data_IF_838631475012
#
_entry.id   IF_838631475012
#
_cell.length_a   1.000
_cell.length_b   1.000
_cell.length_c   1.000
_cell.angle_alpha   90.00
_cell.angle_beta   90.00
_cell.angle_gamma   90.00
#
_symmetry.space_group_name_H-M   'P 1'
#
loop_
_entity.id
_entity.type
_entity.pdbx_description
1 polymer ?
#
# COMPACT_ATOMS: atom_id res chain seq x y z
N UNK A 1 -8.40 -17.04 28.01
CA UNK A 1 -8.82 -17.76 29.40
C UNK A 1 -9.60 -18.72 28.96
N UNK A 2 -10.04 -20.01 30.04
CA UNK A 2 -11.16 -20.31 29.63
C UNK A 2 -11.71 -20.21 31.18
N UNK A 3 -13.18 -21.00 31.02
CA UNK A 3 -13.73 -20.94 32.30
C UNK A 3 -14.06 -22.28 32.10
N UNK A 4 -13.95 -22.59 33.60
CA UNK A 4 -14.16 -24.08 33.65
C UNK A 4 -15.37 -24.18 34.74
N UNK A 5 -16.48 -24.50 35.40
CA UNK A 5 -17.33 -25.02 35.84
C UNK A 5 -17.50 -26.47 36.08
N UNK A 6 -17.12 -26.97 36.93
CA UNK A 6 -17.86 -27.94 37.81
C UNK A 6 -19.16 -28.40 38.76
N UNK A 7 -19.97 -28.94 38.59
CA UNK A 7 -21.04 -29.22 39.35
C UNK A 7 -20.90 -30.69 39.90
N UNK A 8 -21.50 -30.39 40.97
CA UNK A 8 -21.42 -31.62 42.13
C UNK A 8 -23.14 -32.04 42.30
N UNK A 9 -23.77 -32.98 41.96
CA UNK A 9 -25.11 -33.28 42.58
C UNK A 9 -25.46 -33.81 43.84
N UNK A 10 -26.36 -33.85 43.69
CA UNK A 10 -26.97 -35.02 45.40
C UNK A 10 -26.49 -36.04 45.58
N UNK A 11 -26.75 -36.35 44.27
CA UNK A 11 -26.02 -38.19 43.72
C UNK A 11 -24.89 -38.75 43.63
N UNK A 12 -24.13 -37.32 44.20
CA UNK A 12 -22.59 -38.06 43.65
C UNK A 12 -22.26 -37.57 42.13
N UNK A 13 -23.17 -37.38 41.02
CA UNK A 13 -22.57 -37.22 40.01
C UNK A 13 -22.12 -35.56 39.38
N UNK A 14 -20.95 -36.10 38.83
CA UNK A 14 -19.86 -34.42 38.86
C UNK A 14 -19.92 -34.48 36.77
N UNK A 15 -20.31 -32.82 36.95
CA UNK A 15 -20.10 -32.56 35.45
C UNK A 15 -19.37 -31.44 35.34
N UNK A 16 -18.57 -31.32 34.70
CA UNK A 16 -17.72 -30.31 34.02
C UNK A 16 -18.09 -29.73 32.42
N UNK A 17 -18.15 -28.39 32.94
CA UNK A 17 -18.66 -27.73 31.75
C UNK A 17 -17.16 -26.61 31.48
N UNK A 18 -16.99 -26.51 30.05
CA UNK A 18 -15.72 -25.08 29.92
C UNK A 18 -16.22 -24.54 28.76
N UNK A 19 -16.13 -23.47 28.68
CA UNK A 19 -16.64 -22.15 28.06
C UNK A 19 -16.03 -22.25 26.30
N UNK A 20 -14.71 -22.91 26.22
CA UNK A 20 -14.49 -23.08 24.81
C UNK A 20 -13.33 -24.33 25.21
N UNK A 21 -13.31 -25.00 24.08
CA UNK A 21 -11.96 -25.94 23.88
C UNK A 21 -10.61 -25.59 24.15
N UNK A 22 -9.74 -26.40 24.65
CA UNK A 22 -8.23 -26.38 24.55
C UNK A 22 -7.48 -26.98 23.00
N UNK A 23 -6.91 -26.22 22.64
CA UNK A 23 -5.75 -26.77 21.38
C UNK A 23 -4.56 -26.31 21.72
N UNK A 24 -3.64 -27.92 22.27
CA UNK A 24 -2.48 -27.65 22.60
C UNK A 24 -2.45 -26.81 23.94
N UNK A 25 -3.03 -27.36 24.87
CA UNK A 25 -3.21 -26.00 26.15
C UNK A 25 -3.51 -24.65 26.20
N UNK A 26 -3.35 -24.48 24.87
CA UNK A 26 -4.05 -23.07 24.84
C UNK A 26 -5.88 -23.05 24.72
N UNK A 27 -6.35 -22.12 25.28
CA UNK A 27 -7.95 -21.60 24.95
C UNK A 27 -8.09 -21.25 23.50
N UNK A 28 -9.19 -21.65 22.43
CA UNK A 28 -9.34 -21.63 21.34
C UNK A 28 -9.39 -20.31 21.10
N UNK A 29 -10.23 -19.45 21.65
CA UNK A 29 -10.95 -18.19 21.63
C UNK A 29 -9.49 -17.30 21.59
N UNK A 30 -8.47 -17.55 22.39
CA UNK A 30 -7.61 -16.23 22.28
C UNK A 30 -6.42 -16.53 20.59
N UNK A 31 -6.77 -17.66 20.58
CA UNK A 31 -5.86 -18.09 18.79
C UNK A 31 -6.83 -17.39 18.26
N UNK A 32 -7.84 -17.52 18.06
CA UNK A 32 -8.78 -17.14 17.10
C UNK A 32 -9.17 -15.53 16.95
N UNK A 33 -9.50 -15.05 18.35
CA UNK A 33 -9.45 -13.37 18.74
C UNK A 33 -8.29 -13.04 17.59
N UNK A 34 -7.08 -13.28 17.81
CA UNK A 34 -5.87 -13.15 17.60
C UNK A 34 -5.96 -13.07 16.03
N UNK A 35 -5.99 -14.24 15.32
CA UNK A 35 -6.27 -14.01 14.03
C UNK A 35 -7.37 -13.63 13.25
N UNK A 36 -8.17 -13.11 14.16
CA UNK A 36 -9.46 -12.07 13.77
C UNK A 36 -8.93 -10.73 13.73
N UNK A 37 -8.10 -10.46 14.62
CA UNK A 37 -7.81 -8.92 14.74
C UNK A 37 -6.71 -8.78 13.44
N UNK A 38 -5.87 -9.67 13.19
CA UNK A 38 -4.72 -9.43 11.80
C UNK A 38 -5.36 -9.83 11.16
N UNK A 39 -6.15 -10.46 10.42
CA UNK A 39 -6.92 -10.89 9.21
C UNK A 39 -7.93 -9.45 8.63
N UNK A 40 -8.61 -8.83 10.22
CA UNK A 40 -9.52 -7.92 9.77
C UNK A 40 -9.22 -6.61 9.11
N UNK A 41 -7.57 -6.60 9.79
CA UNK A 41 -6.53 -5.05 10.08
C UNK A 41 -6.76 -4.69 10.77
N UNK A 42 -7.33 -4.76 12.12
CA UNK A 42 -7.76 -3.99 13.09
C UNK A 42 -6.20 -4.42 13.94
N UNK A 43 -5.92 -3.23 14.77
CA UNK A 43 -4.69 -3.26 16.12
C UNK A 43 -5.06 -3.40 16.92
N UNK A 44 -4.59 -4.63 17.27
CA UNK A 44 -4.80 -4.95 19.08
C UNK A 44 -4.98 -3.76 20.17
N UNK A 45 -4.63 -2.78 20.00
CA UNK A 45 -5.06 -1.77 20.82
C UNK A 45 -6.46 -1.57 20.65
N UNK A 46 -6.77 -0.64 19.51
CA UNK A 46 -8.15 -0.57 19.39
C UNK A 46 -8.83 -1.50 19.70
N UNK A 47 -8.95 -2.90 19.65
CA UNK A 47 -9.44 -4.19 19.67
C UNK A 47 -9.21 -4.31 21.73
N UNK A 48 -8.50 -3.90 22.14
CA UNK A 48 -8.50 -4.34 23.64
C UNK A 48 -8.79 -3.15 24.20
N UNK A 49 -8.83 -1.81 24.07
CA UNK A 49 -9.40 -0.59 24.38
C UNK A 49 -10.77 -0.67 24.60
N UNK A 50 -11.36 -1.40 23.36
CA UNK A 50 -12.67 -2.25 22.85
C UNK A 50 -13.34 -2.78 24.09
N UNK A 51 -12.75 -3.97 24.34
CA UNK A 51 -12.83 -5.24 25.20
C UNK A 51 -12.92 -4.28 26.62
N UNK A 52 -11.79 -3.06 26.79
CA UNK A 52 -11.84 -2.98 28.44
C UNK A 52 -13.35 -1.83 28.69
N UNK A 53 -13.36 -0.93 27.85
CA UNK A 53 -14.64 -0.27 27.98
C UNK A 53 -16.15 -0.90 28.22
N UNK A 54 -15.97 -2.29 27.71
CA UNK A 54 -16.97 -3.49 27.99
C UNK A 54 -16.53 -4.66 29.26
N UNK A 55 -15.83 -3.98 30.10
CA UNK A 55 -15.15 -5.04 31.00
C UNK A 55 -15.02 -6.54 30.52
N UNK A 56 -14.52 -6.50 29.31
CA UNK A 56 -14.40 -8.02 28.90
C UNK A 56 -12.76 -8.62 28.94
N UNK A 57 -12.88 -10.15 29.31
CA UNK A 57 -11.67 -10.41 29.85
C UNK A 57 -11.13 -10.91 28.23
N UNK A 58 -9.73 -10.27 27.98
CA UNK A 58 -9.20 -10.16 26.73
C UNK A 58 -7.78 -10.85 26.42
N UNK A 59 -7.12 -11.04 25.54
CA UNK A 59 -6.39 -12.10 25.44
C UNK A 59 -4.66 -10.58 25.81
N UNK A 60 -3.78 -10.96 26.20
CA UNK A 60 -3.10 -10.51 26.72
C UNK A 60 -2.00 -9.76 25.84
N UNK A 61 -1.47 -8.68 25.29
CA UNK A 61 -0.54 -8.06 24.66
C UNK A 61 0.66 -9.10 24.53
N UNK A 62 1.23 -9.98 25.27
CA UNK A 62 2.55 -10.74 24.90
C UNK A 62 1.87 -12.23 24.16
N UNK A 63 0.69 -12.75 24.54
CA UNK A 63 -0.01 -14.07 23.97
C UNK A 63 -0.22 -13.52 22.49
N UNK A 64 -1.17 -12.07 22.44
CA UNK A 64 -0.81 -12.06 20.86
C UNK A 64 0.34 -11.60 19.79
N UNK A 65 0.95 -10.76 20.61
CA UNK A 65 2.28 -10.65 19.83
C UNK A 65 2.99 -12.44 19.32
N UNK A 66 3.38 -13.21 20.17
CA UNK A 66 3.67 -14.28 20.06
C UNK A 66 2.50 -15.38 19.39
N UNK A 67 1.59 -15.25 19.46
CA UNK A 67 0.40 -16.08 18.69
C UNK A 67 0.75 -15.58 16.82
N UNK A 68 0.98 -14.04 16.84
CA UNK A 68 1.25 -13.93 15.69
C UNK A 68 2.30 -14.08 15.31
N UNK A 69 3.68 -14.11 15.73
CA UNK A 69 5.29 -14.68 15.47
C UNK A 69 4.85 -16.23 14.69
N UNK A 70 4.53 -16.81 16.06
CA UNK A 70 4.39 -18.43 15.59
C UNK A 70 3.76 -19.10 14.93
N UNK A 71 2.61 -17.88 14.99
CA UNK A 71 1.26 -19.32 14.19
C UNK A 71 0.91 -18.37 13.25
N UNK A 72 0.43 -17.08 13.17
CA UNK A 72 -0.61 -16.67 12.21
C UNK A 72 0.96 -15.95 11.07
N UNK A 73 1.67 -15.50 11.15
CA UNK A 73 2.91 -15.31 9.96
C UNK A 73 2.78 -15.63 8.96
N UNK A 74 3.49 -17.46 9.44
CA UNK A 74 3.45 -18.28 8.77
C UNK A 74 1.96 -18.94 7.85
N UNK A 75 0.91 -18.63 8.60
CA UNK A 75 -0.43 -19.66 7.85
C UNK A 75 -0.22 -18.03 7.07
N UNK A 76 -0.45 -17.23 7.42
CA UNK A 76 -0.71 -15.86 6.29
C UNK A 76 0.42 -15.89 4.87
N UNK A 77 1.83 -15.88 5.88
CA UNK A 77 2.53 -16.16 4.28
C UNK A 77 2.32 -17.55 3.35
N UNK A 78 1.83 -18.78 4.24
CA UNK A 78 1.54 -19.54 3.36
C UNK A 78 0.35 -19.75 2.15
N UNK A 79 -0.60 -18.61 2.52
CA UNK A 79 -1.84 -18.60 1.48
C UNK A 79 -1.59 -17.42 0.59
N UNK A 80 -0.74 -16.40 1.04
CA UNK A 80 -0.33 -15.23 0.04
C UNK A 80 0.82 -16.00 -1.19
N UNK A 81 1.60 -17.64 -0.62
CA UNK A 81 2.25 -18.06 -1.30
C UNK A 81 1.19 -19.00 -2.25
N UNK A 82 0.51 -19.62 -1.62
CA UNK A 82 -0.57 -20.24 -2.64
C UNK A 82 -0.82 -19.23 -3.11
N UNK A 83 -1.70 -18.40 -3.22
CA UNK A 83 -2.26 -17.93 -3.79
C UNK A 83 -1.49 -17.06 -4.85
N UNK A 84 -0.24 -16.70 -5.18
CA UNK A 84 0.42 -16.22 -6.19
C UNK A 84 0.73 -16.86 -6.81
N UNK A 85 1.29 -18.00 -5.93
CA UNK A 85 1.94 -19.24 -7.19
C UNK A 85 0.86 -19.61 -8.38
N UNK A 86 -0.12 -19.74 -7.63
CA UNK A 86 -1.54 -19.72 -8.51
C UNK A 86 -1.59 -19.18 -9.66
N UNK A 87 -1.62 -17.51 -9.38
CA UNK A 87 -1.76 -16.03 -10.44
C UNK A 87 -0.50 -16.22 -11.43
N UNK A 88 0.71 -16.58 -10.71
CA UNK A 88 1.63 -16.78 -11.81
C UNK A 88 1.78 -17.54 -12.91
N UNK A 89 1.40 -18.72 -11.97
CA UNK A 89 0.80 -19.86 -13.38
C UNK A 89 -0.31 -19.86 -14.19
N UNK A 90 -1.23 -18.69 -13.94
CA UNK A 90 -2.63 -18.40 -14.97
C UNK A 90 -1.66 -17.30 -15.76
N UNK A 91 -0.45 -16.30 -15.61
CA UNK A 91 -0.04 -15.21 -15.92
C UNK A 91 0.90 -16.14 -17.25
N UNK A 92 1.47 -17.20 -16.79
CA UNK A 92 2.62 -17.91 -17.70
C UNK A 92 1.66 -18.35 -18.80
N UNK A 93 0.16 -18.91 -18.99
CA UNK A 93 -0.27 -19.61 -19.68
C UNK A 93 -1.04 -18.26 -20.53
N UNK A 94 -1.34 -16.89 -20.36
CA UNK A 94 -1.48 -15.68 -20.84
C UNK A 94 -0.95 -15.54 -22.45
N UNK A 95 -0.91 -15.05 -23.72
CA UNK A 95 -0.66 -13.89 -24.62
C UNK A 95 0.40 -13.17 -24.38
N UNK A 96 -0.10 -12.46 -23.62
CA UNK A 96 0.36 -10.75 -23.01
C UNK A 96 0.13 -10.80 -21.29
N UNK A 97 1.36 -10.31 -20.70
CA UNK A 97 1.29 -9.98 -19.35
C UNK A 97 1.68 -8.69 -19.67
N UNK A 98 0.82 -7.67 -19.41
CA UNK A 98 1.24 -5.72 -19.19
C UNK A 98 1.47 -5.45 -17.86
N UNK A 99 2.66 -5.24 -17.25
CA UNK A 99 2.48 -5.01 -15.44
C UNK A 99 2.54 -3.35 -15.37
N UNK A 100 1.88 -3.05 -14.61
CA UNK A 100 2.50 -1.59 -14.03
C UNK A 100 3.24 -1.87 -12.25
N UNK A 101 3.31 -1.05 -12.40
CA UNK A 101 4.13 -0.66 -10.70
C UNK A 101 3.82 0.68 -9.62
N UNK A 102 3.56 0.56 -8.46
CA UNK A 102 3.66 1.84 -7.63
C UNK A 102 4.28 1.63 -6.92
N UNK A 103 4.95 2.53 -5.86
CA UNK A 103 5.46 2.59 -4.65
C UNK A 103 4.98 3.76 -3.42
N UNK A 104 4.69 3.02 -2.50
CA UNK A 104 3.96 3.79 -1.29
C UNK A 104 4.75 4.00 -0.46
N UNK A 105 5.32 5.03 -0.06
CA UNK A 105 6.06 5.58 1.47
C UNK A 105 4.93 5.61 2.68
N UNK A 106 4.93 5.63 3.60
CA UNK A 106 4.58 6.07 4.68
C UNK A 106 4.79 7.65 5.08
N UNK A 107 4.59 8.84 4.82
CA UNK A 107 4.79 9.86 5.72
C UNK A 107 3.34 10.93 5.75
N UNK A 108 3.19 11.30 5.95
CA UNK A 108 4.10 12.49 7.47
C UNK A 108 3.61 12.29 9.15
N UNK A 109 4.77 12.01 9.54
CA UNK A 109 4.75 12.34 11.03
C UNK A 109 5.49 10.69 11.80
N UNK A 110 6.68 11.43 12.13
CA UNK A 110 7.73 10.83 12.46
C UNK A 110 8.30 9.35 12.33
N UNK A 111 9.30 9.01 11.49
CA UNK A 111 9.51 7.68 10.97
C UNK A 111 9.29 7.01 9.67
N UNK A 112 9.01 7.25 8.68
CA UNK A 112 8.90 6.64 7.36
C UNK A 112 9.91 5.38 7.29
N UNK A 113 9.06 4.09 8.44
CA UNK A 113 10.40 3.20 8.65
C UNK A 113 10.70 1.99 7.15
N UNK A 114 9.09 2.00 6.64
CA UNK A 114 9.55 0.86 5.27
C UNK A 114 8.63 1.68 4.23
N UNK A 115 8.94 1.36 2.78
CA UNK A 115 8.83 1.95 1.45
C UNK A 115 7.93 0.08 0.97
N UNK A 116 6.41 0.08 0.17
CA UNK A 116 6.23 -0.84 -0.39
C UNK A 116 6.12 -0.68 -1.64
N UNK A 117 6.82 -1.64 -2.58
CA UNK A 117 6.41 -1.54 -4.00
C UNK A 117 5.76 -2.54 -4.34
N UNK A 118 4.40 -2.41 -4.92
CA UNK A 118 3.93 -2.85 -5.87
C UNK A 118 3.32 -3.27 -7.30
N UNK A 119 3.42 -4.17 -7.73
CA UNK A 119 3.05 -5.00 -8.87
C UNK A 119 2.17 -5.33 -9.27
N UNK A 120 1.34 -5.11 -10.24
CA UNK A 120 0.10 -5.49 -10.87
C UNK A 120 0.15 -5.44 -12.30
N UNK A 121 -0.92 -6.30 -12.77
CA UNK A 121 -1.31 -7.02 -13.66
C UNK A 121 -2.25 -5.54 -14.37
N UNK A 122 -1.90 -5.44 -15.30
CA UNK A 122 -2.93 -3.94 -15.85
C UNK A 122 -4.43 -5.01 -16.16
N UNK A 123 -4.49 -5.80 -17.24
CA UNK A 123 -5.51 -6.67 -17.42
C UNK A 123 -6.79 -6.99 -16.42
N UNK A 124 -5.76 -7.83 -15.17
CA UNK A 124 -7.02 -8.04 -14.45
C UNK A 124 -7.08 -7.04 -13.21
N UNK A 125 -6.02 -6.36 -12.97
CA UNK A 125 -6.24 -5.52 -11.61
C UNK A 125 -5.61 -6.63 -10.24
N UNK A 126 -5.31 -7.61 -11.04
CA UNK A 126 -4.17 -8.24 -9.65
C UNK A 126 -3.30 -8.08 -9.38
N UNK A 127 -2.60 -7.82 -8.00
CA UNK A 127 -1.72 -7.44 -7.85
C UNK A 127 -0.34 -8.98 -8.06
N UNK A 128 0.52 -8.67 -8.33
CA UNK A 128 1.37 -9.92 -9.01
C UNK A 128 2.07 -10.51 -7.33
N UNK A 129 2.95 -9.47 -7.09
CA UNK A 129 3.90 -9.17 -6.12
C UNK A 129 4.17 -7.90 -5.89
N UNK A 130 5.13 -8.40 -4.29
CA UNK A 130 5.06 -6.88 -3.71
C UNK A 130 6.98 -6.56 -2.86
N UNK A 131 7.29 -5.95 -2.77
CA UNK A 131 8.76 -5.71 -2.12
C UNK A 131 8.37 -4.63 -0.84
N UNK A 132 9.04 -5.12 0.24
CA UNK A 132 9.08 -3.88 1.05
C UNK A 132 10.73 -3.79 1.91
N UNK A 133 10.71 -2.53 1.77
CA UNK A 133 11.96 -1.93 1.55
C UNK A 133 11.98 -1.40 3.08
N UNK A 134 13.28 -1.58 4.05
CA UNK A 134 12.81 -1.07 5.34
C UNK A 134 14.01 0.31 4.82
N UNK A 135 13.01 1.68 5.02
CA UNK A 135 13.85 2.50 4.60
C UNK A 135 14.85 2.52 6.57
N UNK A 136 15.80 1.90 6.08
CA UNK A 136 17.17 2.42 7.31
C UNK A 136 17.47 3.32 7.61
N UNK A 137 16.96 3.62 8.92
CA UNK A 137 17.24 4.85 10.29
C UNK A 137 19.17 4.82 9.82
N UNK A 138 20.04 5.07 8.68
CA UNK A 138 20.80 6.16 9.11
C UNK A 138 20.28 7.86 8.54
N UNK A 139 18.59 7.68 8.78
CA UNK A 139 18.82 8.98 8.82
C UNK A 139 17.23 9.15 9.77
N UNK A 140 18.23 8.79 11.03
CA UNK A 140 17.89 9.17 12.62
C UNK A 140 18.70 10.60 13.26
N UNK A 141 18.89 11.23 12.28
CA UNK A 141 19.61 12.25 12.62
C UNK A 141 19.45 13.29 10.80
N UNK A 142 19.38 14.65 11.38
CA UNK A 142 19.28 15.93 10.36
C UNK A 142 20.44 15.73 9.75
N UNK A 143 20.92 14.69 9.26
CA UNK A 143 22.78 14.76 8.32
C UNK A 143 22.61 13.47 7.67
N UNK A 144 21.54 12.83 7.14
CA UNK A 144 21.85 11.63 6.36
C UNK A 144 21.22 11.76 4.86
N UNK A 145 21.14 13.15 4.34
CA UNK A 145 20.70 13.63 3.45
C UNK A 145 22.31 13.65 2.84
N UNK A 146 22.94 12.45 3.18
CA UNK A 146 24.65 12.74 2.65
C UNK A 146 25.59 11.47 2.16
N UNK A 147 24.60 10.27 1.84
CA UNK A 147 25.24 9.27 0.70
C UNK A 147 24.50 8.68 -0.09
N UNK A 148 23.42 9.69 -0.68
CA UNK A 148 23.17 9.98 -2.08
C UNK A 148 24.95 10.42 -2.67
N UNK A 149 25.84 9.57 -2.84
CA UNK A 149 27.42 10.17 -3.42
C UNK A 149 27.54 11.30 -3.28
N UNK A 150 27.98 11.76 -1.70
CA UNK A 150 28.26 13.04 -0.85
C UNK A 150 27.78 14.33 -1.90
N UNK A 151 26.46 14.17 -1.94
CA UNK A 151 25.60 15.44 -2.54
C UNK A 151 26.65 16.66 -1.97
N UNK A 152 27.66 17.37 -3.16
CA UNK A 152 29.06 18.21 -2.56
C UNK A 152 28.33 19.26 -2.17
N UNK A 153 29.38 19.56 -1.01
CA UNK A 153 28.34 20.94 -0.34
C UNK A 153 27.91 21.61 -0.76
N UNK A 154 27.85 22.05 -1.93
CA UNK A 154 27.37 22.65 -3.09
C UNK A 154 26.27 22.89 -4.22
N UNK A 155 25.48 21.34 -3.37
CA UNK A 155 24.03 20.90 -3.63
C UNK A 155 22.88 21.41 -2.92
N UNK A 156 23.53 21.76 -1.69
CA UNK A 156 21.99 21.98 -1.02
C UNK A 156 20.66 22.65 -1.40
N UNK A 157 21.09 23.81 -2.47
CA UNK A 157 19.99 24.45 -3.24
C UNK A 157 19.17 23.19 -3.46
N UNK A 158 19.08 21.79 -3.74
CA UNK A 158 18.47 20.90 -4.60
C UNK A 158 17.17 20.36 -3.22
N UNK A 159 17.52 20.80 -1.86
CA UNK A 159 16.60 20.13 -1.08
C UNK A 159 15.56 20.41 -1.05
N UNK A 160 14.71 21.73 -1.12
CA UNK A 160 13.21 22.35 -1.22
C UNK A 160 12.50 21.85 -2.79
N UNK A 161 13.43 21.46 -3.00
CA UNK A 161 12.88 21.03 -4.88
C UNK A 161 12.64 19.64 -4.81
N UNK A 162 13.23 18.39 -3.92
CA UNK A 162 12.64 17.04 -4.39
C UNK A 162 11.20 17.04 -4.13
N UNK A 163 10.51 17.33 -3.46
CA UNK A 163 9.43 17.35 -3.58
C UNK A 163 8.37 17.74 -4.69
N UNK A 164 9.15 19.12 -5.13
CA UNK A 164 8.38 19.46 -6.64
C UNK A 164 9.02 18.89 -7.60
N UNK A 165 10.20 18.52 -7.97
CA UNK A 165 10.46 17.34 -9.06
C UNK A 165 10.12 16.05 -8.46
N UNK A 166 9.62 15.65 -7.79
CA UNK A 166 8.85 14.25 -7.46
C UNK A 166 7.40 14.27 -8.37
N UNK A 167 6.58 15.53 -8.12
CA UNK A 167 5.11 15.82 -8.48
C UNK A 167 5.42 16.14 -9.58
N UNK A 168 6.42 17.01 -9.73
CA UNK A 168 7.09 17.37 -11.46
C UNK A 168 6.91 15.79 -13.03
N UNK A 169 7.62 15.23 -12.00
CA UNK A 169 7.90 13.72 -12.91
C UNK A 169 6.42 13.21 -12.69
N UNK A 170 5.61 13.04 -11.84
CA UNK A 170 4.40 12.34 -11.80
C UNK A 170 3.01 13.19 -12.98
N UNK A 171 3.38 14.68 -12.45
CA UNK A 171 2.43 15.03 -13.59
C UNK A 171 2.81 14.82 -15.46
N UNK A 172 4.62 15.06 -15.47
CA UNK A 172 5.00 14.28 -16.76
C UNK A 172 4.25 13.44 -16.79
N UNK A 173 4.31 12.00 -16.63
CA UNK A 173 3.79 10.63 -16.71
C UNK A 173 2.06 10.58 -17.18
N UNK A 174 1.39 11.07 -16.15
CA UNK A 174 -0.22 11.72 -16.38
C UNK A 174 -0.19 12.55 -17.76
N UNK A 175 0.33 13.60 -17.89
CA UNK A 175 0.22 14.44 -19.17
C UNK A 175 0.59 14.37 -20.22
N UNK A 176 1.39 13.06 -20.54
CA UNK A 176 2.23 12.62 -21.80
C UNK A 176 1.52 12.20 -22.95
N UNK A 177 0.17 11.93 -22.49
CA UNK A 177 -1.12 11.10 -23.83
C UNK A 177 0.00 9.92 -24.41
N UNK A 178 0.61 8.91 -23.16
CA UNK A 178 1.29 7.73 -23.76
C UNK A 178 2.31 8.47 -24.94
N UNK A 179 2.83 9.68 -25.05
CA UNK A 179 4.09 9.56 -25.85
C UNK A 179 4.92 10.50 -24.96
N UNK A 180 6.20 8.82 -25.72
CA UNK A 180 7.67 9.11 -25.12
C UNK A 180 8.41 9.99 -24.90
N UNK A 181 8.29 10.60 -25.91
CA UNK A 181 9.35 11.70 -26.37
C UNK A 181 8.20 13.18 -25.72
N UNK A 182 6.93 13.14 -26.07
CA UNK A 182 6.15 13.94 -24.80
C UNK A 182 6.44 14.05 -22.85
N UNK A 183 6.61 12.88 -22.68
CA UNK A 183 6.89 12.71 -21.45
C UNK A 183 8.61 13.29 -21.23
N UNK A 184 9.34 12.95 -22.00
CA UNK A 184 10.80 12.95 -22.36
C UNK A 184 10.87 14.80 -21.95
N UNK A 185 10.50 15.40 -23.49
CA UNK A 185 10.06 16.40 -22.99
C UNK A 185 9.76 17.10 -21.97
N UNK A 186 8.77 16.56 -21.34
CA UNK A 186 8.03 17.23 -19.83
C UNK A 186 8.83 17.31 -18.80
N UNK A 187 9.12 16.12 -18.64
CA UNK A 187 10.87 16.00 -17.63
C UNK A 187 11.54 17.14 -17.95
N UNK A 188 12.37 16.77 -19.01
CA UNK A 188 13.88 17.70 -19.77
C UNK A 188 12.88 19.10 -19.11
N UNK A 189 11.88 19.72 -19.01
CA UNK A 189 11.42 21.10 -18.83
C UNK A 189 11.49 21.57 -17.54
N UNK A 190 11.90 20.77 -16.45
CA UNK A 190 12.39 20.84 -15.30
C UNK A 190 13.51 21.74 -15.21
N UNK A 191 14.34 21.61 -16.00
CA UNK A 191 15.72 22.52 -15.93
C UNK A 191 15.59 23.87 -16.31
N UNK A 192 14.24 24.27 -17.05
CA UNK A 192 14.00 25.62 -17.05
C UNK A 192 12.98 26.28 -15.91
N UNK A 193 12.40 24.94 -15.61
CA UNK A 193 11.07 25.22 -14.37
C UNK A 193 12.00 25.87 -13.29
N UNK A 194 12.56 25.10 -12.55
CA UNK A 194 13.80 25.02 -11.44
C UNK A 194 14.34 26.68 -11.42
N UNK A 195 14.96 27.05 -12.49
CA UNK A 195 15.65 28.24 -12.99
C UNK A 195 14.65 29.53 -13.08
N UNK A 196 13.71 29.26 -13.07
CA UNK A 196 12.58 30.37 -13.30
C UNK A 196 11.90 30.62 -14.01
N UNK A 197 12.77 29.82 -15.52
CA UNK A 197 12.54 30.03 -16.93
C UNK A 197 10.88 29.61 -17.25
N UNK A 198 10.16 30.06 -17.29
CA UNK A 198 8.61 29.57 -18.03
C UNK A 198 8.38 29.01 -19.44
N UNK A 199 9.32 29.68 -20.53
CA UNK A 199 8.86 29.60 -21.27
C UNK A 199 10.13 29.51 -22.34
N UNK A 200 10.26 28.97 -23.49
CA UNK A 200 11.34 28.19 -24.19
C UNK A 200 10.89 28.35 -25.55
N UNK A 201 11.89 28.22 -26.47
CA UNK A 201 11.82 28.01 -28.06
C UNK A 201 12.16 26.74 -28.26
N UNK A 202 11.42 26.31 -29.61
CA UNK A 202 11.81 25.39 -30.75
C UNK A 202 13.12 25.09 -30.54
N UNK A 203 13.39 23.58 -30.30
CA UNK A 203 15.35 23.25 -30.20
C UNK A 203 14.97 21.83 -30.90
N UNK A 204 16.16 20.99 -30.56
CA UNK A 204 16.33 19.57 -31.15
C UNK A 204 16.00 19.10 -30.13
N UNK A 205 16.04 19.19 -28.53
CA UNK A 205 15.47 18.65 -27.11
C UNK A 205 13.68 19.15 -26.93
N UNK A 206 13.37 20.24 -27.51
CA UNK A 206 12.10 20.57 -27.29
C UNK A 206 11.35 21.20 -28.72
N UNK A 207 10.73 19.74 -28.71
CA UNK A 207 9.61 19.66 -29.69
C UNK A 207 8.24 20.64 -29.76
N UNK A 208 8.00 19.85 -29.16
CA UNK A 208 6.39 19.85 -28.28
C UNK A 208 6.38 20.47 -27.04
N UNK A 209 6.73 20.43 -26.35
CA UNK A 209 6.59 21.21 -25.18
C UNK A 209 7.79 22.42 -24.97
N UNK A 210 6.80 23.88 -24.90
CA UNK A 210 7.72 25.05 -25.53
C UNK A 210 7.36 25.95 -23.85
N UNK A 211 6.60 25.49 -23.21
CA UNK A 211 6.07 26.20 -22.00
C UNK A 211 5.76 25.59 -20.86
N UNK A 212 5.89 26.13 -19.58
CA UNK A 212 5.65 25.30 -18.21
C UNK A 212 3.64 25.14 -18.26
N UNK A 213 3.49 23.89 -18.29
CA UNK A 213 1.79 23.56 -17.82
C UNK A 213 0.80 24.68 -17.02
N UNK A 214 1.49 24.88 -16.42
CA UNK A 214 0.45 26.31 -15.22
C UNK A 214 0.40 27.43 -15.76
N UNK A 215 -0.74 27.57 -14.62
CA UNK A 215 -0.76 29.55 -15.15
C UNK A 215 0.11 30.12 -14.40
N UNK A 216 0.25 31.35 -14.66
CA UNK A 216 1.32 32.64 -14.43
C UNK A 216 1.45 32.21 -12.85
N UNK A 217 2.38 32.03 -12.51
CA UNK A 217 2.70 31.87 -10.90
C UNK A 217 2.58 33.74 -10.40
N UNK A 218 1.96 34.01 -9.48
CA UNK A 218 1.67 35.55 -8.98
C UNK A 218 3.06 36.06 -8.80
N UNK A 219 3.02 37.27 -8.86
CA UNK A 219 4.83 38.09 -8.10
C UNK A 219 5.12 37.66 -7.02
N UNK A 220 3.98 37.79 -6.06
CA UNK A 220 3.93 37.28 -4.69
C UNK A 220 4.41 35.68 -4.57
N UNK A 221 3.85 34.61 -5.46
CA UNK A 221 4.14 33.55 -4.96
C UNK A 221 6.16 32.69 -5.44
N UNK A 222 6.12 33.72 -6.65
CA UNK A 222 7.47 33.87 -6.95
C UNK A 222 8.70 34.24 -6.17
N UNK A 223 8.19 34.86 -4.91
CA UNK A 223 9.15 35.76 -4.42
C UNK A 223 9.52 34.90 -3.11
N UNK A 224 8.60 33.41 -2.59
CA UNK A 224 8.53 32.68 -1.56
C UNK A 224 9.42 31.60 -2.41
N UNK A 225 9.61 31.01 -3.24
CA UNK A 225 10.10 30.22 -4.14
C UNK A 225 11.83 30.53 -4.27
N UNK A 226 12.25 29.37 -3.95
CA UNK A 226 13.69 29.76 -3.33
C UNK A 226 14.52 29.03 -5.33
N UNK A 227 14.69 30.00 -6.34
CA UNK A 227 14.93 29.18 -7.30
C UNK A 227 16.61 28.78 -7.18
N UNK A 228 16.63 28.14 -8.33
CA UNK A 228 18.10 27.80 -8.24
C UNK A 228 19.20 28.71 -9.47
N UNK A 229 20.00 29.09 -9.28
CA UNK A 229 20.71 29.44 -10.36
C UNK A 229 21.15 28.48 -11.24
N UNK A 230 20.88 29.10 -12.55
CA UNK A 230 21.37 28.38 -14.13
C UNK A 230 23.09 28.81 -14.17
N UNK A 231 23.86 27.10 -13.90
CA UNK A 231 25.05 26.85 -14.20
C UNK A 231 25.71 27.01 -12.80
N UNK A 232 24.95 26.96 -11.53
CA UNK A 232 25.29 26.41 -10.68
C UNK A 232 25.88 24.82 -10.01
N UNK A 233 26.54 24.54 -8.90
CA UNK A 233 27.03 23.19 -9.07
C UNK A 233 25.65 22.43 -8.84
N UNK A 234 24.18 23.11 -8.28
CA UNK A 234 23.30 22.38 -8.23
C UNK A 234 22.56 22.14 -9.35
N UNK A 235 22.36 23.27 -10.05
CA UNK A 235 21.83 22.99 -11.50
C UNK A 235 22.75 21.99 -12.33
N UNK A 236 24.08 22.12 -12.61
CA UNK A 236 24.70 21.16 -13.25
C UNK A 236 24.82 19.43 -12.87
N UNK A 237 24.64 19.56 -11.43
CA UNK A 237 24.28 18.04 -10.63
C UNK A 237 22.91 17.74 -11.16
N UNK A 238 21.90 18.61 -11.22
CA UNK A 238 20.77 18.06 -11.84
C UNK A 238 20.36 18.02 -13.28
N UNK A 239 20.91 18.22 -14.20
CA UNK A 239 21.27 18.60 -15.76
C UNK A 239 21.71 17.13 -15.99
N UNK A 240 22.55 16.48 -15.21
CA UNK A 240 23.74 15.63 -15.39
C UNK A 240 23.04 14.42 -14.99
N UNK A 241 22.00 14.22 -13.88
CA UNK A 241 20.83 13.27 -13.93
C UNK A 241 19.86 13.02 -14.50
N UNK A 242 18.87 14.32 -14.81
CA UNK A 242 17.70 14.42 -15.53
C UNK A 242 17.90 14.09 -16.90
N UNK A 243 18.98 14.22 -17.86
CA UNK A 243 19.63 14.04 -18.89
C UNK A 243 20.05 12.55 -19.28
N UNK A 244 20.06 11.50 -18.07
CA UNK A 244 20.80 10.01 -18.34
C UNK A 244 20.52 9.70 -18.98
N UNK A 245 20.77 9.01 -20.15
CA UNK A 245 19.77 7.85 -21.46
C UNK A 245 19.56 6.81 -20.57
N UNK A 246 19.77 6.35 -19.56
CA UNK A 246 19.37 5.12 -19.03
C UNK A 246 18.21 5.35 -18.23
N UNK A 247 17.94 6.47 -17.58
CA UNK A 247 16.62 7.04 -16.85
C UNK A 247 15.31 7.51 -17.88
N UNK A 248 15.89 8.34 -19.21
CA UNK A 248 14.86 8.51 -20.41
C UNK A 248 14.30 7.80 -20.91
N UNK A 249 15.35 6.03 -21.46
CA UNK A 249 14.47 5.01 -21.74
C UNK A 249 14.00 4.22 -20.43
N UNK A 250 14.14 4.57 -19.49
CA UNK A 250 12.54 4.01 -18.29
C UNK A 250 11.96 4.78 -18.15
N UNK A 251 12.14 6.08 -17.97
CA UNK A 251 10.70 6.77 -17.97
C UNK A 251 9.90 7.04 -19.69
N UNK A 252 10.25 6.80 -20.12
CA UNK A 252 9.87 5.99 -21.82
C UNK A 252 8.47 5.19 -21.11
N UNK A 253 8.60 3.95 -20.64
CA UNK A 253 8.19 3.11 -20.10
C UNK A 253 6.73 3.43 -19.24
N UNK A 254 7.34 4.92 -18.47
CA UNK A 254 5.97 5.07 -17.85
C UNK A 254 4.76 5.56 -18.60
N UNK A 255 4.84 5.35 -19.62
CA UNK A 255 3.59 6.10 -20.74
C UNK A 255 2.39 5.79 -20.68
N UNK A 256 2.15 4.05 -20.08
CA UNK A 256 1.85 3.47 -20.08
C UNK A 256 0.67 2.95 -18.74
N UNK A 257 0.84 4.64 -17.77
CA UNK A 257 0.91 4.52 -16.34
C UNK A 257 -1.21 4.18 -16.23
N UNK A 258 -1.21 3.48 -15.31
CA UNK A 258 -2.85 2.85 -14.67
C UNK A 258 -2.86 3.25 -13.24
N UNK A 259 -4.14 3.88 -12.80
CA UNK A 259 -3.82 3.98 -11.41
C UNK A 259 -4.58 3.03 -10.23
N UNK A 260 -3.19 2.63 -9.18
CA UNK A 260 -3.34 1.76 -8.33
C UNK A 260 -3.76 2.23 -6.92
N UNK A 261 -4.73 3.36 -7.18
CA UNK A 261 -4.82 4.28 -6.14
C UNK A 261 -6.30 3.33 -5.32
N UNK A 262 -6.78 2.61 -5.41
CA UNK A 262 -8.01 1.40 -4.96
C UNK A 262 -6.94 0.57 -3.89
N UNK A 263 -6.50 0.35 -4.72
CA UNK A 263 -5.01 -0.77 -4.02
C UNK A 263 -4.63 0.35 -2.38
N UNK A 264 -4.16 1.00 -2.88
CA UNK A 264 -3.63 2.08 -1.55
C UNK A 264 -4.30 2.38 -0.62
N UNK A 265 -5.65 2.77 -1.15
CA UNK A 265 -6.79 2.93 -0.08
C UNK A 265 -6.95 2.03 0.38
N UNK A 266 -7.17 0.55 0.20
CA UNK A 266 -7.44 -0.34 0.85
C UNK A 266 -6.36 -0.99 1.50
N UNK A 267 -4.66 -0.68 1.21
CA UNK A 267 -4.05 -0.89 2.22
C UNK A 267 -3.60 -0.29 3.21
N UNK A 268 -4.48 1.06 3.41
CA UNK A 268 -4.23 1.95 4.42
C UNK A 268 -5.36 1.08 5.97
N UNK A 269 -6.32 0.19 5.74
CA UNK A 269 -7.22 -0.98 6.18
C UNK A 269 -6.26 -1.62 7.57
N UNK A 270 -5.09 -2.09 6.65
CA UNK A 270 -4.08 -3.37 6.85
C UNK A 270 -2.99 -2.16 7.14
N UNK A 271 -2.12 -1.80 7.14
CA UNK A 271 -1.14 -0.54 6.85
C UNK A 271 -1.76 0.95 7.40
N UNK A 272 -2.47 0.89 8.54
CA UNK A 272 -3.07 2.82 8.84
C UNK A 272 -1.61 3.50 8.92
N UNK A 273 -1.28 4.58 9.03
CA UNK A 273 -0.13 5.31 8.57
C UNK A 273 0.19 5.93 9.94
N UNK A 274 -0.64 5.91 11.05
CA UNK A 274 -0.75 6.47 12.34
C UNK A 274 0.05 5.21 13.25
N UNK A 275 0.08 4.06 12.65
CA UNK A 275 0.62 2.63 13.65
C UNK A 275 2.08 2.69 13.01
N UNK A 276 2.65 1.91 14.08
CA UNK A 276 3.81 1.50 14.03
C UNK A 276 3.77 0.16 13.66
N UNK A 277 4.67 -1.12 13.14
CA UNK A 277 4.72 -2.37 13.17
C UNK A 277 6.43 -2.87 12.97
N UNK A 278 6.25 -4.20 13.45
CA UNK A 278 7.49 -4.84 13.00
C UNK A 278 7.69 -5.04 11.95
N UNK A 279 9.16 -5.45 11.00
CA UNK A 279 8.93 -6.11 9.74
C UNK A 279 8.10 -6.88 9.50
N UNK A 280 8.04 -8.09 10.12
CA UNK A 280 7.46 -9.59 10.43
C UNK A 280 5.43 -9.10 9.54
N UNK A 281 5.40 -8.01 10.76
CA UNK A 281 4.10 -7.66 11.10
C UNK A 281 3.57 -6.53 9.73
N UNK A 282 4.75 -5.82 9.21
CA UNK A 282 4.49 -5.05 7.72
C UNK A 282 4.33 -5.96 6.32
N UNK A 283 4.91 -7.15 6.52
CA UNK A 283 5.01 -8.27 5.34
C UNK A 283 3.85 -8.82 5.78
N UNK A 284 3.54 -9.18 6.64
CA UNK A 284 1.96 -10.24 6.96
C UNK A 284 0.60 -9.25 6.68
N UNK A 285 0.56 -7.91 6.83
CA UNK A 285 -0.48 -6.94 6.66
C UNK A 285 -0.43 -6.34 5.16
N UNK A 286 0.81 -6.60 4.69
CA UNK A 286 1.13 -6.05 2.95
C UNK A 286 0.10 -7.51 2.41
N UNK A 287 0.97 -8.61 2.67
CA UNK A 287 0.15 -9.98 2.20
C UNK A 287 -1.21 -10.29 2.21
N UNK A 288 -1.87 -9.66 3.57
CA UNK A 288 -3.43 -9.53 3.90
C UNK A 288 -4.14 -8.77 2.91
N UNK A 289 -3.25 -7.25 2.90
CA UNK A 289 -3.90 -6.20 1.65
C UNK A 289 -3.87 -6.81 0.68
N UNK A 290 -2.97 -7.61 -0.11
CA UNK A 290 -2.72 -7.86 -1.29
C UNK A 290 -3.99 -8.92 -1.71
N UNK A 291 -4.30 -10.26 -0.38
CA UNK A 291 -5.59 -11.32 -0.74
C UNK A 291 -6.76 -10.57 -0.66
N UNK A 292 -6.91 -9.69 0.35
CA UNK A 292 -8.47 -9.03 0.00
C UNK A 292 -8.22 -8.17 -1.05
N UNK A 293 -8.00 -7.48 -1.89
CA UNK A 293 -7.72 -6.96 -3.17
C UNK A 293 -7.52 -7.67 -4.24
N UNK A 294 -7.01 -9.34 -4.19
CA UNK A 294 -7.13 -10.06 -5.37
C UNK A 294 -8.62 -10.63 -5.15
N UNK A 295 -9.33 -10.87 -3.79
CA UNK A 295 -9.98 -11.53 -3.64
C UNK A 295 -11.14 -10.94 -4.27
N UNK A 296 -11.24 -9.53 -4.14
CA UNK A 296 -12.70 -8.14 -4.46
C UNK A 296 -12.16 -7.37 -5.40
N UNK A 297 -11.46 -7.25 -6.50
CA UNK A 297 -11.14 -6.44 -7.48
C UNK A 297 -12.23 -6.13 -8.33
N UNK A 298 -12.50 -7.66 -8.93
CA UNK A 298 -13.48 -8.01 -10.00
C UNK A 298 -14.56 -8.02 -9.92
N UNK A 299 -15.12 -7.45 -8.64
CA UNK A 299 -16.55 -7.68 -7.81
C UNK A 299 -17.74 -6.87 -9.19
N UNK A 300 -18.46 -7.42 -9.50
CA UNK A 300 -19.74 -7.25 -10.22
C UNK A 300 -20.56 -5.98 -10.17
N UNK A 301 -21.23 -5.32 -10.93
CA UNK A 301 -21.89 -4.21 -9.99
C UNK A 301 -23.36 -5.24 -9.32
N UNK A 302 -24.20 -4.62 -8.24
CA UNK A 302 -24.80 -4.94 -7.70
C UNK A 302 -26.18 -4.87 -8.30
N UNK A 303 -27.18 -5.37 -8.15
CA UNK A 303 -28.18 -5.96 -8.58
C UNK A 303 -29.49 -5.05 -7.25
N UNK A 304 -30.74 -4.12 -7.65
CA UNK A 304 -31.61 -4.28 -6.65
C UNK A 304 -32.11 -5.56 -6.54
N UNK A 305 -32.50 -5.83 -5.01
CA UNK A 305 -32.99 -7.18 -4.93
C UNK A 305 -34.26 -7.01 -4.07
N UNK A 306 -34.80 -6.01 -4.28
CA UNK A 306 -36.46 -6.15 -3.69
C UNK A 306 -37.31 -4.39 -3.85
N UNK A 307 -38.35 -4.86 -4.23
CA UNK A 307 -39.29 -3.80 -5.27
C UNK A 307 -39.34 -3.94 -6.68
N UNK A 308 -40.25 -2.81 -6.73
CA UNK A 308 -40.22 -1.93 -8.23
C UNK A 308 -39.33 -2.20 -9.35
N UNK A 309 -38.18 -2.47 -8.92
CA UNK A 309 -36.93 -2.29 -9.66
C UNK A 309 -36.01 -3.11 -9.34
N UNK A 310 -36.24 -4.32 -8.75
CA UNK A 310 -35.90 -5.99 -8.69
C UNK A 310 -34.95 -5.66 -9.67
N UNK A 311 -33.65 -6.38 -9.89
CA UNK A 311 -32.98 -6.86 -11.29
C UNK A 311 -31.93 -5.17 -11.94
N UNK A 312 -32.62 -4.24 -11.63
CA UNK A 312 -31.90 -3.29 -11.99
C UNK A 312 -30.56 -3.05 -11.54
N UNK A 313 -29.45 -2.22 -12.27
CA UNK A 313 -28.17 -2.12 -11.48
C UNK A 313 -28.37 -0.94 -10.45
N UNK A 314 -27.26 -1.21 -9.39
CA UNK A 314 -27.82 -0.40 -8.21
C UNK A 314 -26.54 0.81 -8.14
N UNK A 315 -26.86 2.03 -7.59
CA UNK A 315 -26.23 3.09 -8.09
C UNK A 315 -26.27 3.86 -6.90
N UNK A 316 -25.04 4.15 -6.01
CA UNK A 316 -25.24 5.25 -5.10
C UNK A 316 -24.70 6.73 -5.48
N UNK A 317 -25.57 7.77 -5.41
CA UNK A 317 -25.55 9.40 -5.42
C UNK A 317 -24.42 10.37 -4.61
N UNK A 318 -23.44 10.58 -5.45
CA UNK A 318 -22.54 11.07 -4.88
C UNK A 318 -21.75 12.40 -5.19
N UNK A 319 -21.63 13.15 -4.21
CA UNK A 319 -21.09 14.46 -4.17
C UNK A 319 -19.39 14.53 -4.90
N UNK A 320 -19.09 14.93 -5.91
CA UNK A 320 -17.75 14.94 -6.45
C UNK A 320 -17.20 16.23 -6.28
N UNK A 321 -16.74 16.28 -4.45
CA UNK A 321 -15.44 17.47 -4.12
C UNK A 321 -14.92 18.49 -5.00
N UNK A 322 -14.35 17.65 -5.92
CA UNK A 322 -13.56 18.45 -7.44
C UNK A 322 -14.14 18.75 -8.00
N UNK A 323 -15.68 18.20 -8.65
CA UNK A 323 -15.99 19.05 -9.43
C UNK A 323 -16.98 19.44 -9.68
N UNK A 324 -17.51 19.40 -7.97
CA UNK A 324 -18.72 20.62 -7.13
C UNK A 324 -20.06 19.62 -7.92
N UNK A 325 -20.29 18.30 -8.50
CA UNK A 325 -21.33 17.95 -9.22
C UNK A 325 -21.83 16.40 -8.53
N UNK A 326 -22.73 15.75 -8.79
CA UNK A 326 -23.23 14.82 -8.36
C UNK A 326 -22.67 14.01 -9.83
N UNK A 327 -22.62 12.59 -9.40
CA UNK A 327 -22.48 11.65 -9.33
C UNK A 327 -22.84 10.11 -9.53
N UNK A 328 -23.43 9.09 -10.12
CA UNK A 328 -23.63 7.86 -10.33
C UNK A 328 -22.58 7.25 -10.02
N UNK A 329 -22.34 6.73 -8.94
CA UNK A 329 -21.48 5.66 -8.53
C UNK A 329 -21.86 4.39 -8.64
N UNK A 330 -21.45 3.28 -9.22
CA UNK A 330 -22.43 1.59 -9.64
C UNK A 330 -21.59 1.54 -7.65
N UNK A 331 -22.88 1.05 -7.41
CA UNK A 331 -22.58 0.34 -6.11
C UNK A 331 -22.07 -1.57 -6.44
N UNK A 332 -20.67 -1.82 -5.86
CA UNK A 332 -20.36 -3.69 -6.44
C UNK A 332 -21.13 -4.18 -5.03
N UNK A 333 -20.89 -6.06 -5.72
CA UNK A 333 -21.81 -6.81 -4.88
C UNK A 333 -20.56 -6.77 -3.55
N UNK A 334 -21.08 -7.51 -2.48
CA UNK A 334 -20.43 -7.37 -1.04
C UNK A 334 -18.90 -7.92 -1.34
N UNK A 335 -18.10 -7.62 -0.21
CA UNK A 335 -16.91 -7.93 -0.63
C UNK A 335 -17.01 -9.63 0.18
N UNK A 336 -16.09 -10.61 -0.61
CA UNK A 336 -15.74 -12.30 -0.37
C UNK A 336 -14.64 -12.08 0.79
N UNK A 337 -14.96 -12.68 1.86
CA UNK A 337 -13.92 -12.92 2.88
C UNK A 337 -13.52 -14.34 2.93
N UNK A 338 -13.69 -14.68 1.73
CA UNK A 338 -13.80 -16.93 1.75
C UNK A 338 -12.51 -16.95 2.23
N UNK A 339 -11.69 -16.42 1.40
CA UNK A 339 -10.21 -16.71 1.87
C UNK A 339 -9.44 -16.81 3.38
N UNK A 340 -10.43 -15.60 4.22
CA UNK A 340 -10.43 -15.67 5.79
C UNK A 340 -10.64 -16.90 6.13
N UNK A 341 -11.90 -17.43 5.62
CA UNK A 341 -12.10 -19.10 6.56
C UNK A 341 -11.02 -20.21 5.92
N UNK A 342 -11.02 -20.20 5.42
CA UNK A 342 -9.32 -21.31 5.06
C UNK A 342 -8.41 -21.04 5.94
N UNK A 343 -7.85 -19.48 5.74
CA UNK A 343 -6.98 -19.36 6.97
C UNK A 343 -7.08 -19.53 8.36
N UNK A 344 -8.36 -19.35 9.21
CA UNK A 344 -8.55 -19.49 10.17
C UNK A 344 -8.51 -20.98 10.48
N UNK A 345 -8.89 -22.28 9.62
CA UNK A 345 -8.50 -23.20 10.00
C UNK A 345 -7.59 -24.08 9.59
N UNK A 346 -6.32 -23.05 9.19
CA UNK A 346 -5.13 -23.65 8.72
C UNK A 346 -4.54 -22.78 10.20
N UNK A 347 -4.45 -21.61 10.69
CA UNK A 347 -4.33 -21.37 12.29
C UNK A 347 -4.53 -22.73 13.11
N UNK A 348 -5.39 -23.27 12.97
CA UNK A 348 -6.30 -24.34 13.93
C UNK A 348 -5.00 -25.39 14.15
N UNK A 349 -4.96 -26.10 12.32
CA UNK A 349 -3.98 -26.62 12.11
C UNK A 349 -2.73 -26.75 12.67
N UNK A 350 -1.98 -25.15 12.33
CA UNK A 350 -0.94 -24.62 13.09
C UNK A 350 -0.72 -25.12 14.42
N UNK A 351 -1.28 -24.62 15.22
CA UNK A 351 -1.88 -24.63 16.44
C UNK A 351 -1.15 -26.32 16.71
N UNK A 352 -1.76 -26.84 15.58
CA UNK A 352 -1.59 -28.60 16.60
C UNK A 352 -0.89 -29.47 15.30
N UNK A 353 0.09 -28.39 14.95
CA UNK A 353 1.91 -28.96 14.58
C UNK A 353 1.20 -29.06 13.66
N UNK A 354 1.06 -28.87 12.26
CA UNK A 354 1.00 -28.57 10.88
C UNK A 354 2.26 -27.65 10.85
N UNK A 355 2.96 -28.04 10.32
CA UNK A 355 4.05 -26.91 9.96
C UNK A 355 4.01 -26.29 8.24
N UNK A 356 3.71 -24.89 8.11
CA UNK A 356 3.53 -24.29 6.91
C UNK A 356 5.21 -24.02 6.96
N UNK A 357 5.32 -24.04 5.69
CA UNK A 357 6.60 -23.68 5.05
C UNK A 357 6.99 -22.26 5.24
N UNK A 358 7.81 -21.52 6.00
CA UNK A 358 8.02 -20.09 6.08
C UNK A 358 9.45 -20.07 5.66
N UNK A 359 9.31 -19.14 4.43
CA UNK A 359 11.23 -18.62 4.40
C UNK A 359 10.69 -17.42 4.40
N UNK A 360 11.55 -16.59 5.89
CA UNK A 360 11.25 -14.99 5.55
C UNK A 360 12.37 -14.48 4.47
N UNK A 361 11.54 -13.96 3.91
CA UNK A 361 12.40 -12.52 2.79
C UNK A 361 13.42 -12.21 3.72
N UNK A 362 14.74 -12.50 4.23
CA UNK A 362 15.44 -11.52 4.45
C UNK A 362 15.71 -10.86 3.56
#
# INVERSE_FOLDING_TARGET
MQVTIATNCLNGHSVSWQSQPLIEGTAAGNILISAAILFSGNTYKRTVDFAKYLNLQFVSYSHYYTTQSTILFPVVQHTWITSQSALVKKLEQSDSVDVCGDGRCDSTGHSAKYGTFTLMDEKTNLIIEFSLVQVTEQVGDQKAVKEGKKLKKDCQELLPWIQSDSNHLWWCSVTCEQNADGLSEKWLSLLHHITGKHCWGASKEFKLVKRCGHPRISREDQKEIVWVENGSPAHVALEEFITKKKLLKDLAKLTEFHHTESYHSLMTKYTPKREHFCYNGMVARTQLAVLDHNANVNRTQAEVKEGSKQGEKSFNIVFGKQRKNWVAKEIKTPKSSSYVEGMMNDVILCKKGKKFKYKPKT
#
